data_IF_919401248544
#
_entry.id   IF_919401248544
#
_cell.length_a   1.000
_cell.length_b   1.000
_cell.length_c   1.000
_cell.angle_alpha   90.00
_cell.angle_beta   90.00
_cell.angle_gamma   90.00
#
_symmetry.space_group_name_H-M   'P 1'
#
loop_
_entity.id
_entity.type
_entity.pdbx_description
1 polymer ?
#
# COMPACT_ATOMS: atom_id res chain seq x y z
N UNK A 1 6.03 0.66 24.90
CA UNK A 1 6.31 0.34 23.44
C UNK A 1 7.15 1.01 22.82
N UNK A 2 8.50 0.06 22.62
CA UNK A 2 9.48 0.78 22.08
C UNK A 2 9.42 1.97 20.66
N UNK A 3 8.84 2.77 20.89
CA UNK A 3 9.03 3.86 19.20
C UNK A 3 9.76 2.97 18.27
N UNK A 4 9.73 1.91 17.33
CA UNK A 4 10.50 1.43 16.42
C UNK A 4 11.12 2.39 15.27
N UNK A 5 11.07 3.85 15.20
CA UNK A 5 11.13 4.71 14.40
C UNK A 5 12.44 5.55 15.31
N UNK A 6 12.39 5.31 16.95
CA UNK A 6 13.71 5.67 17.92
C UNK A 6 14.46 4.85 17.44
N UNK A 7 14.07 3.70 17.50
CA UNK A 7 15.14 2.57 17.31
C UNK A 7 15.99 2.92 16.17
N UNK A 8 15.31 2.74 15.02
CA UNK A 8 15.91 2.77 13.76
C UNK A 8 16.73 4.29 13.92
N UNK A 9 16.42 5.11 14.03
CA UNK A 9 17.18 6.72 13.98
C UNK A 9 18.40 5.93 14.99
N UNK A 10 18.12 5.28 16.61
CA UNK A 10 19.49 5.59 17.30
C UNK A 10 20.40 4.37 16.55
N UNK A 11 20.11 3.38 15.53
CA UNK A 11 20.79 2.45 14.86
C UNK A 11 21.36 3.25 13.73
N UNK A 12 21.02 4.01 13.40
CA UNK A 12 22.05 4.77 12.11
C UNK A 12 22.96 6.07 12.63
N UNK A 13 22.28 6.36 13.84
CA UNK A 13 23.28 7.51 14.74
C UNK A 13 24.76 6.11 14.81
N UNK A 14 24.34 5.54 15.50
CA UNK A 14 25.66 4.49 16.15
C UNK A 14 26.52 3.82 14.83
N UNK A 15 25.44 3.84 13.94
CA UNK A 15 26.20 3.71 12.97
C UNK A 15 27.26 4.27 12.20
N UNK A 16 26.71 5.19 12.05
CA UNK A 16 27.60 6.92 11.59
C UNK A 16 28.79 7.13 12.61
N UNK A 17 28.62 7.11 13.60
CA UNK A 17 29.46 7.17 15.06
C UNK A 17 30.47 6.07 14.63
N UNK A 18 30.33 4.74 14.33
CA UNK A 18 31.32 3.08 14.39
C UNK A 18 32.24 3.65 13.30
N UNK A 19 31.10 4.02 11.95
CA UNK A 19 31.91 4.22 10.81
C UNK A 19 33.36 5.43 10.83
N UNK A 20 33.63 6.42 11.79
CA UNK A 20 34.51 7.31 12.09
C UNK A 20 35.65 6.15 12.19
N UNK A 21 35.52 5.34 12.74
CA UNK A 21 36.72 4.64 13.75
C UNK A 21 37.88 4.03 12.70
N UNK A 22 38.65 4.31 12.99
CA UNK A 22 39.70 3.85 11.69
C UNK A 22 40.10 2.56 11.51
N UNK A 23 39.73 1.36 12.13
CA UNK A 23 39.94 0.30 12.40
C UNK A 23 38.87 -0.45 11.32
N UNK A 24 37.88 0.24 11.78
CA UNK A 24 36.44 0.34 10.84
C UNK A 24 36.93 0.42 9.18
N UNK A 25 37.02 1.82 9.56
CA UNK A 25 36.95 2.61 7.68
C UNK A 25 38.44 1.42 7.03
N UNK A 26 39.69 1.01 7.83
CA UNK A 26 40.55 -0.05 6.73
C UNK A 26 39.79 -1.20 6.64
N UNK A 27 38.75 -1.58 7.44
CA UNK A 27 38.02 -3.17 7.15
C UNK A 27 37.42 -2.80 5.62
N UNK A 28 36.36 -1.83 5.79
CA UNK A 28 35.31 -2.03 4.69
C UNK A 28 36.37 -1.52 3.25
N UNK A 29 37.70 -0.67 3.67
CA UNK A 29 38.11 -0.36 2.26
C UNK A 29 38.65 -1.35 1.75
N UNK A 30 39.46 -2.72 2.20
CA UNK A 30 40.00 -4.10 2.21
C UNK A 30 38.71 -4.71 1.58
N UNK A 31 37.46 -4.72 1.96
CA UNK A 31 36.32 -5.64 2.02
C UNK A 31 35.73 -5.16 0.61
N UNK A 32 35.69 -3.85 -0.08
CA UNK A 32 34.64 -3.33 -0.69
C UNK A 32 35.13 -2.05 -1.47
N UNK A 33 34.97 -2.18 -3.00
CA UNK A 33 35.67 -1.24 -3.63
C UNK A 33 34.21 -0.45 -3.87
N UNK A 34 32.95 -0.20 -3.85
CA UNK A 34 32.25 0.63 -4.11
C UNK A 34 30.83 0.18 -3.22
N UNK A 35 30.75 1.35 -3.46
CA UNK A 35 28.97 1.60 -2.73
C UNK A 35 27.94 2.15 -3.40
N UNK A 36 26.69 1.26 -3.79
CA UNK A 36 25.62 1.78 -4.77
C UNK A 36 24.64 1.80 -3.55
N UNK A 37 23.81 3.11 -3.44
CA UNK A 37 22.51 3.56 -3.57
C UNK A 37 21.74 3.72 -4.01
N UNK A 38 20.58 2.97 -3.73
CA UNK A 38 19.52 2.83 -4.79
C UNK A 38 18.42 3.37 -4.13
N UNK A 39 17.25 4.31 -4.79
CA UNK A 39 16.44 5.08 -4.35
C UNK A 39 16.80 6.34 -3.42
N UNK A 40 17.28 7.02 -3.70
CA UNK A 40 18.46 7.69 -2.74
C UNK A 40 17.38 8.94 -1.57
N UNK A 41 16.31 9.04 -3.25
CA UNK A 41 15.33 10.50 -2.50
C UNK A 41 14.56 9.44 -1.07
N UNK A 42 14.14 8.71 -0.80
CA UNK A 42 13.58 8.30 0.09
C UNK A 42 14.63 8.08 1.31
N UNK A 43 16.02 8.63 1.17
CA UNK A 43 16.95 8.77 2.15
C UNK A 43 16.72 9.72 3.10
N UNK A 44 16.38 9.37 4.23
CA UNK A 44 17.07 10.57 5.39
C UNK A 44 18.02 11.42 5.62
N UNK A 45 17.73 12.56 6.26
CA UNK A 45 19.59 13.21 6.49
C UNK A 45 20.28 12.56 7.16
N UNK A 46 19.62 11.31 8.37
CA UNK A 46 20.77 10.75 9.02
C UNK A 46 21.27 9.47 7.67
N UNK A 47 20.48 9.00 7.04
CA UNK A 47 21.09 7.98 5.98
C UNK A 47 21.80 8.74 4.99
N UNK A 48 21.50 10.11 4.90
CA UNK A 48 22.77 10.45 3.96
C UNK A 48 24.18 11.01 4.61
N UNK A 49 23.74 11.38 6.25
CA UNK A 49 25.40 11.70 6.84
C UNK A 49 25.97 10.31 6.85
N UNK A 50 25.32 9.56 7.01
CA UNK A 50 25.79 7.63 7.16
C UNK A 50 26.61 7.33 5.69
N UNK A 51 25.97 7.44 4.62
CA UNK A 51 26.55 7.61 2.92
C UNK A 51 27.35 8.59 2.85
N UNK A 52 27.30 9.84 3.26
CA UNK A 52 28.64 10.72 3.10
C UNK A 52 29.91 10.02 4.04
N UNK A 53 30.07 9.74 4.92
CA UNK A 53 30.67 8.95 5.80
C UNK A 53 31.24 7.13 5.79
N UNK A 54 30.93 6.99 4.45
CA UNK A 54 30.99 5.80 3.64
C UNK A 54 32.08 6.07 1.93
N UNK A 55 31.26 7.27 1.45
CA UNK A 55 31.92 7.93 0.47
C UNK A 55 33.35 8.41 0.87
N UNK A 56 33.98 8.80 1.92
CA UNK A 56 35.31 9.41 1.92
C UNK A 56 36.53 7.58 2.14
N UNK A 57 35.17 6.71 1.93
CA UNK A 57 35.83 5.43 1.83
C UNK A 57 35.76 4.46 0.68
N UNK A 58 34.82 4.43 0.25
CA UNK A 58 34.75 3.86 -1.02
C UNK A 58 34.16 4.68 -2.04
N UNK A 59 34.32 4.21 -3.50
CA UNK A 59 33.81 4.35 -4.22
C UNK A 59 32.03 4.40 -4.57
N UNK A 60 31.22 5.64 -4.60
CA UNK A 60 29.89 6.23 -4.01
C UNK A 60 29.14 6.43 -5.79
N UNK A 61 28.30 5.79 -5.68
CA UNK A 61 27.56 5.73 -6.80
C UNK A 61 26.39 6.07 -5.99
N UNK A 62 25.14 7.20 -6.75
CA UNK A 62 23.62 7.16 -5.85
C UNK A 62 22.92 7.28 -7.23
N UNK A 63 21.59 6.64 -6.91
CA UNK A 63 20.98 6.31 -8.46
C UNK A 63 19.33 6.85 -7.04
N UNK A 64 18.76 8.08 -7.95
CA UNK A 64 17.33 8.58 -7.27
C UNK A 64 16.66 9.12 -8.57
N UNK A 65 15.61 9.61 -8.45
CA UNK A 65 14.67 9.91 -9.23
C UNK A 65 13.56 11.24 -8.07
N UNK A 66 14.25 12.28 -7.62
CA UNK A 66 13.29 13.12 -6.76
C UNK A 66 12.14 13.57 -7.40
N UNK A 67 10.89 13.28 -8.11
CA UNK A 67 10.18 12.96 -8.53
C UNK A 67 9.44 11.72 -7.97
N UNK A 68 10.16 10.66 -7.28
CA UNK A 68 9.86 9.50 -6.61
C UNK A 68 10.21 9.33 -4.63
N UNK A 69 9.97 10.99 -4.66
CA UNK A 69 10.44 10.74 -3.51
C UNK A 69 9.01 10.94 -2.95
N UNK A 70 7.93 10.46 -2.39
CA UNK A 70 6.76 10.57 -1.67
C UNK A 70 6.74 9.87 -0.49
N UNK A 71 7.84 9.37 0.45
CA UNK A 71 7.39 9.09 1.65
C UNK A 71 7.98 10.19 2.15
N UNK A 72 7.44 10.31 3.65
CA UNK A 72 7.11 11.43 4.65
C UNK A 72 7.12 10.23 6.04
N UNK A 73 8.30 9.92 6.33
CA UNK A 73 8.36 9.86 7.47
C UNK A 73 8.19 10.77 8.99
N UNK A 74 7.70 11.73 9.06
CA UNK A 74 6.93 12.38 9.49
C UNK A 74 7.89 13.14 10.45
N UNK A 75 8.88 12.46 11.07
CA UNK A 75 9.74 12.87 12.21
C UNK A 75 11.21 13.57 11.78
N UNK A 76 11.51 12.47 10.28
CA UNK A 76 12.64 12.76 9.95
C UNK A 76 12.53 13.90 8.46
N UNK A 77 13.53 14.63 8.33
CA UNK A 77 13.31 15.56 6.84
C UNK A 77 14.06 14.50 5.82
N UNK A 78 13.77 14.31 4.73
CA UNK A 78 14.15 13.67 3.57
C UNK A 78 14.71 14.24 2.86
N UNK A 79 16.26 14.04 2.24
CA UNK A 79 17.30 14.84 1.70
C UNK A 79 16.81 15.60 0.13
N UNK A 80 17.28 16.82 0.95
CA UNK A 80 16.44 17.93 -0.21
C UNK A 80 18.04 17.68 -1.14
N UNK A 81 17.90 17.14 -2.53
CA UNK A 81 18.82 17.34 -3.79
C UNK A 81 19.37 18.67 -3.74
N UNK A 82 18.60 19.57 -3.68
CA UNK A 82 19.01 21.23 -3.63
C UNK A 82 20.21 21.52 -2.76
N UNK A 83 20.33 20.86 -1.85
CA UNK A 83 21.02 21.17 -1.03
C UNK A 83 22.31 21.15 -1.18
N UNK A 84 23.59 21.92 -1.07
CA UNK A 84 25.25 22.24 -0.83
C UNK A 84 25.52 20.77 -0.90
N UNK A 85 24.84 19.73 0.18
CA UNK A 85 25.44 18.72 0.56
C UNK A 85 25.33 17.37 -0.52
N UNK A 86 24.69 17.56 -1.82
CA UNK A 86 24.98 16.86 -2.86
C UNK A 86 26.18 17.51 -3.83
N UNK A 87 26.85 18.61 -3.94
CA UNK A 87 27.95 19.36 -4.64
C UNK A 87 28.79 17.95 -4.94
N UNK A 88 29.22 16.92 -3.96
CA UNK A 88 30.59 16.11 -4.30
C UNK A 88 29.22 15.03 -5.26
N UNK A 89 28.40 14.87 -5.44
CA UNK A 89 27.83 14.02 -6.44
C UNK A 89 27.23 15.07 -7.97
N UNK A 90 26.76 15.69 -8.25
CA UNK A 90 26.08 16.67 -8.88
C UNK A 90 27.44 16.74 -9.91
N UNK A 91 28.85 17.19 -9.70
CA UNK A 91 29.92 17.42 -10.37
C UNK A 91 29.93 16.08 -11.58
N UNK A 92 29.74 14.98 -11.21
CA UNK A 92 29.66 13.96 -12.09
C UNK A 92 27.75 13.40 -12.41
N UNK A 93 27.05 14.05 -12.14
CA UNK A 93 25.28 13.80 -12.33
C UNK A 93 25.23 13.47 -13.89
N UNK A 94 24.37 12.16 -14.11
CA UNK A 94 24.10 11.72 -15.79
C UNK A 94 22.61 11.10 -15.34
N UNK A 95 22.07 11.71 -16.44
CA UNK A 95 20.40 11.52 -16.62
C UNK A 95 20.49 9.67 -17.45
N UNK A 96 19.65 8.90 -17.12
CA UNK A 96 19.14 8.02 -17.39
C UNK A 96 17.90 8.37 -19.23
N UNK A 97 18.52 8.62 -19.55
CA UNK A 97 17.53 9.38 -20.69
C UNK A 97 16.68 8.09 -21.78
N UNK A 98 16.55 6.91 -21.30
CA UNK A 98 16.28 5.44 -22.17
C UNK A 98 15.22 5.28 -20.96
N UNK A 99 14.08 5.39 -21.80
CA UNK A 99 13.35 4.64 -20.77
C UNK A 99 13.27 3.30 -21.27
N UNK A 100 14.02 2.16 -20.80
CA UNK A 100 13.76 1.00 -20.84
C UNK A 100 12.45 -0.21 -20.59
N UNK A 101 12.14 0.67 -19.54
CA UNK A 101 10.57 -0.40 -18.83
C UNK A 101 9.69 -0.41 -20.31
N UNK A 102 9.79 0.97 -20.96
CA UNK A 102 8.37 1.08 -22.02
C UNK A 102 9.04 0.56 -23.16
N UNK A 103 10.82 0.78 -23.42
CA UNK A 103 10.87 0.00 -24.91
C UNK A 103 10.92 -1.51 -24.46
N UNK A 104 11.21 -2.29 -23.71
CA UNK A 104 10.87 -3.59 -23.57
C UNK A 104 9.45 -3.93 -23.22
N UNK A 105 8.53 -3.07 -23.42
CA UNK A 105 7.17 -3.53 -23.56
C UNK A 105 6.92 -3.18 -25.05
N UNK A 106 7.48 -2.83 -25.65
CA UNK A 106 7.61 -1.95 -27.20
C UNK A 106 6.50 -0.99 -27.20
N UNK A 107 6.59 -0.01 -26.21
CA UNK A 107 6.01 1.21 -25.92
C UNK A 107 6.87 2.17 -26.29
N UNK A 108 7.46 2.95 -26.98
CA UNK A 108 8.73 3.36 -27.10
C UNK A 108 7.85 4.69 -27.19
N UNK A 109 6.96 5.22 -27.48
CA UNK A 109 6.41 6.80 -27.68
C UNK A 109 5.79 7.12 -26.11
N UNK A 110 4.73 5.94 -25.75
CA UNK A 110 4.71 6.04 -24.22
C UNK A 110 5.90 6.74 -23.04
N UNK A 111 6.93 6.00 -23.52
CA UNK A 111 7.91 6.21 -22.68
C UNK A 111 8.31 7.99 -23.27
N UNK A 112 8.61 7.59 -24.20
CA UNK A 112 9.11 9.40 -24.83
C UNK A 112 7.66 10.29 -23.82
N UNK A 113 6.50 10.16 -23.76
CA UNK A 113 5.88 10.98 -23.45
C UNK A 113 5.66 11.35 -21.92
N UNK A 114 5.90 10.31 -21.02
CA UNK A 114 7.00 10.20 -20.05
C UNK A 114 7.66 10.94 -19.34
N UNK A 115 9.05 10.36 -20.35
CA UNK A 115 10.27 11.39 -19.82
C UNK A 115 9.61 12.95 -19.78
N UNK A 116 8.80 13.21 -21.24
CA UNK A 116 8.58 15.09 -21.62
C UNK A 116 7.74 15.29 -20.34
N UNK A 117 6.85 14.40 -19.59
CA UNK A 117 6.15 14.52 -18.52
C UNK A 117 7.06 15.04 -17.27
N UNK A 118 7.81 13.85 -16.53
CA UNK A 118 9.15 14.34 -16.12
C UNK A 118 9.72 15.42 -15.89
N UNK A 119 9.75 16.44 -17.63
CA UNK A 119 10.89 17.25 -17.58
C UNK A 119 9.69 18.33 -16.98
N UNK A 120 8.58 18.59 -17.69
CA UNK A 120 7.48 19.34 -17.34
C UNK A 120 7.03 19.31 -15.92
N UNK A 121 7.32 18.19 -15.19
CA UNK A 121 7.10 18.67 -14.10
C UNK A 121 8.25 19.29 -13.32
N UNK A 122 9.32 19.23 -13.13
CA UNK A 122 10.52 19.55 -12.67
C UNK A 122 10.63 21.24 -13.31
N UNK A 123 10.02 21.67 -14.31
CA UNK A 123 10.45 22.90 -14.57
C UNK A 123 8.76 23.79 -14.57
N UNK A 124 8.16 23.14 -13.98
CA UNK A 124 6.79 23.83 -13.85
C UNK A 124 5.62 22.80 -13.03
N UNK A 125 4.43 23.54 -12.67
CA UNK A 125 3.24 22.32 -11.95
C UNK A 125 2.23 22.87 -12.30
N UNK A 126 2.34 22.96 -13.74
CA UNK A 126 1.14 23.15 -14.76
C UNK A 126 1.50 21.86 -15.77
N UNK A 127 0.66 20.98 -15.50
CA UNK A 127 0.76 19.54 -16.95
C UNK A 127 -1.02 19.78 -17.89
N UNK A 128 -0.36 20.57 -19.11
CA UNK A 128 -1.37 19.65 -20.27
C UNK A 128 -1.31 17.94 -20.84
N UNK A 129 -2.43 17.77 -20.67
CA UNK A 129 -2.54 15.91 -21.03
C UNK A 129 -2.74 16.14 -22.57
N UNK A 130 -3.12 17.46 -23.06
CA UNK A 130 -3.78 17.21 -24.70
C UNK A 130 -2.25 17.21 -25.39
N UNK A 131 -1.34 17.26 -24.63
CA UNK A 131 -0.03 17.21 -25.53
C UNK A 131 0.98 16.11 -25.48
N UNK A 132 -0.17 14.68 -25.21
CA UNK A 132 0.07 13.59 -24.86
C UNK A 132 -0.85 12.82 -25.45
N UNK A 133 0.01 11.95 -26.79
CA UNK A 133 -0.93 11.03 -27.12
C UNK A 133 -1.40 10.06 -27.20
N UNK A 134 -0.13 9.28 -26.46
CA UNK A 134 0.16 8.03 -26.08
C UNK A 134 -0.72 7.44 -24.73
N UNK A 135 -1.22 8.77 -24.24
CA UNK A 135 -1.92 8.80 -22.83
C UNK A 135 -3.30 8.68 -22.86
N UNK A 136 -4.21 7.58 -22.68
CA UNK A 136 -5.84 7.81 -22.77
C UNK A 136 -6.24 8.78 -21.67
N UNK A 137 -6.76 9.75 -21.93
CA UNK A 137 -8.02 11.08 -20.67
C UNK A 137 -8.50 10.67 -20.78
N UNK A 138 -9.69 10.41 -19.88
CA UNK A 138 -11.19 10.63 -19.62
C UNK A 138 -11.32 11.49 -18.85
N UNK A 139 -12.41 12.94 -19.39
CA UNK A 139 -12.95 13.53 -18.89
C UNK A 139 -14.29 13.00 -18.38
N UNK A 140 -14.33 13.23 -16.86
CA UNK A 140 -15.63 13.25 -15.75
C UNK A 140 -15.63 13.76 -15.01
N UNK A 141 -16.98 14.03 -14.63
CA UNK A 141 -17.46 15.03 -13.45
C UNK A 141 -16.80 14.30 -12.24
N UNK A 142 -16.31 15.03 -10.82
CA UNK A 142 -16.05 14.23 -10.23
C UNK A 142 -17.46 13.06 -9.42
N UNK A 143 -18.48 13.70 -9.52
CA UNK A 143 -19.58 12.94 -8.97
C UNK A 143 -19.95 11.36 -9.67
N UNK A 144 -19.00 11.60 -10.46
CA UNK A 144 -19.59 10.21 -11.70
C UNK A 144 -19.02 9.18 -11.18
N UNK A 145 -18.26 8.91 -10.44
CA UNK A 145 -17.69 7.65 -9.40
C UNK A 145 -19.13 7.16 -8.96
N UNK A 146 -20.22 7.89 -8.32
CA UNK A 146 -21.16 6.98 -7.65
C UNK A 146 -22.76 6.86 -8.85
N UNK A 147 -22.01 7.39 -9.77
CA UNK A 147 -23.34 6.74 -10.92
C UNK A 147 -22.76 5.31 -11.72
N UNK A 148 -24.06 4.93 -11.78
CA UNK A 148 -23.96 3.54 -12.87
C UNK A 148 -23.70 3.43 -14.18
N UNK A 149 -23.95 4.39 -14.62
CA UNK A 149 -24.15 4.44 -16.06
C UNK A 149 -22.98 5.72 -16.29
N UNK A 150 -21.94 5.90 -15.37
CA UNK A 150 -20.53 6.80 -16.14
C UNK A 150 -19.75 6.54 -17.23
N UNK A 151 -19.19 7.76 -17.89
CA UNK A 151 -18.16 7.34 -19.11
C UNK A 151 -16.82 6.70 -18.93
N UNK A 152 -16.57 6.68 -17.79
CA UNK A 152 -15.17 5.91 -17.52
C UNK A 152 -15.33 4.81 -16.94
N UNK A 153 -16.50 4.27 -16.56
CA UNK A 153 -16.91 2.99 -15.92
C UNK A 153 -16.70 1.81 -16.68
N UNK A 154 -17.04 2.36 -18.12
CA UNK A 154 -17.12 1.07 -19.56
C UNK A 154 -15.14 1.56 -20.05
N UNK A 155 -14.81 2.48 -19.55
CA UNK A 155 -13.07 2.42 -19.44
C UNK A 155 -12.66 1.31 -18.59
N UNK A 156 -12.74 1.91 -17.22
CA UNK A 156 -12.19 0.29 -16.47
C UNK A 156 -12.73 -0.89 -16.38
N UNK A 157 -13.96 -0.95 -17.15
CA UNK A 157 -14.37 -2.44 -17.30
C UNK A 157 -13.24 -2.99 -18.83
N UNK A 158 -12.97 -1.84 -19.67
CA UNK A 158 -12.05 -2.69 -20.68
C UNK A 158 -10.45 -2.78 -20.30
N UNK A 159 -10.32 -2.05 -19.31
CA UNK A 159 -9.01 -1.98 -18.90
C UNK A 159 -9.01 -3.48 -18.13
N UNK A 160 -9.76 -3.72 -17.39
CA UNK A 160 -10.01 -4.54 -16.40
C UNK A 160 -10.20 -6.32 -17.46
N UNK A 161 -9.84 -6.55 -18.96
CA UNK A 161 -9.64 -7.18 -19.65
C UNK A 161 -8.56 -7.73 -19.21
N UNK A 162 -7.30 -7.10 -19.42
CA UNK A 162 -6.17 -7.42 -18.93
C UNK A 162 -6.09 -7.90 -17.62
N UNK A 163 -4.71 -8.66 -17.79
CA UNK A 163 -4.55 -9.74 -16.70
C UNK A 163 -3.36 -8.92 -15.33
N UNK A 164 -2.86 -7.55 -15.95
CA UNK A 164 -2.26 -6.70 -14.82
C UNK A 164 -2.52 -5.31 -14.72
N UNK A 165 -3.18 -5.18 -14.19
CA UNK A 165 -3.86 -4.08 -13.88
C UNK A 165 -4.08 -3.32 -12.76
N UNK A 166 -3.77 -2.06 -12.33
CA UNK A 166 -3.64 -1.04 -11.30
C UNK A 166 -4.34 -0.17 -11.52
N UNK A 167 -5.57 0.17 -10.87
CA UNK A 167 -5.93 1.67 -10.52
C UNK A 167 -5.59 2.26 -9.46
N UNK A 168 -5.10 3.34 -9.45
CA UNK A 168 -4.77 4.26 -8.45
C UNK A 168 -5.84 5.62 -7.85
N UNK A 169 -5.89 5.51 -7.12
CA UNK A 169 -6.79 6.52 -6.28
C UNK A 169 -5.73 7.68 -5.41
N UNK A 170 -5.92 8.67 -5.75
CA UNK A 170 -5.53 9.86 -4.74
C UNK A 170 -5.00 10.19 -3.30
N UNK A 171 -6.68 9.32 -2.69
CA UNK A 171 -6.60 9.73 -1.33
C UNK A 171 -6.13 8.35 -0.40
N UNK A 172 -5.54 8.86 0.37
CA UNK A 172 -4.14 8.00 1.15
C UNK A 172 -4.84 7.71 2.04
N UNK A 173 -5.53 9.09 2.82
CA UNK A 173 -6.07 8.66 4.30
C UNK A 173 -7.43 7.78 4.71
N UNK A 174 -7.90 7.85 3.53
CA UNK A 174 -9.18 6.65 3.47
C UNK A 174 -9.05 5.39 2.83
N UNK A 175 -9.67 4.21 3.36
CA UNK A 175 -10.40 3.47 2.49
C UNK A 175 -11.71 3.11 1.97
N UNK A 176 -12.30 4.11 2.27
CA UNK A 176 -13.55 4.16 1.89
C UNK A 176 -13.38 4.37 0.44
N UNK A 177 -13.14 5.28 -0.07
CA UNK A 177 -13.20 5.52 -1.64
C UNK A 177 -12.77 3.87 -2.69
N UNK A 178 -11.84 3.65 -1.93
CA UNK A 178 -10.77 2.30 -2.77
C UNK A 178 -12.26 1.49 -2.52
N UNK A 179 -13.27 0.62 -1.47
CA UNK A 179 -14.14 0.01 -1.03
C UNK A 179 -15.12 0.21 -1.90
N UNK A 180 -15.82 1.67 -2.35
CA UNK A 180 -16.40 1.59 -3.29
C UNK A 180 -16.07 1.23 -4.82
N UNK A 181 -14.78 1.01 -4.86
CA UNK A 181 -14.56 0.66 -6.43
C UNK A 181 -14.88 -0.70 -6.43
N UNK A 182 -14.31 -1.24 -5.33
CA UNK A 182 -14.39 -2.42 -4.96
C UNK A 182 -15.67 -3.72 -4.84
N UNK A 183 -16.58 -2.87 -4.54
CA UNK A 183 -18.40 -2.59 -4.75
C UNK A 183 -18.96 -2.87 -6.06
N UNK A 184 -18.36 -1.82 -6.71
CA UNK A 184 -18.64 -1.76 -8.30
C UNK A 184 -17.81 -2.45 -9.25
N UNK A 185 -16.47 -2.56 -8.81
CA UNK A 185 -15.63 -3.96 -10.09
C UNK A 185 -15.16 -5.15 -9.05
N UNK A 186 -15.97 -6.03 -8.39
CA UNK A 186 -15.59 -7.28 -7.71
C UNK A 186 -14.33 -8.12 -7.93
N UNK A 187 -13.95 -7.94 -9.52
CA UNK A 187 -12.62 -8.40 -9.53
C UNK A 187 -11.28 -7.88 -9.22
N UNK A 188 -11.38 -6.93 -8.63
CA UNK A 188 -10.65 -5.81 -7.96
C UNK A 188 -9.97 -6.42 -6.72
N UNK A 189 -8.80 -6.22 -6.53
CA UNK A 189 -8.40 -6.47 -5.26
C UNK A 189 -7.98 -4.84 -4.29
N UNK A 190 -7.99 -5.35 -3.03
CA UNK A 190 -7.22 -3.88 -2.70
C UNK A 190 -6.01 -3.82 -2.03
N UNK A 191 -5.04 -3.18 -2.29
CA UNK A 191 -3.41 -3.38 -2.05
C UNK A 191 -3.68 -2.59 -0.08
N UNK A 192 -3.42 -3.71 0.22
CA UNK A 192 -3.30 -3.25 1.84
C UNK A 192 -1.85 -2.73 2.43
N UNK A 193 -1.87 -1.55 3.35
CA UNK A 193 -0.66 -1.45 3.95
C UNK A 193 -0.49 -2.88 4.91
N UNK A 194 1.13 -2.90 5.11
CA UNK A 194 1.14 -3.96 6.33
C UNK A 194 0.93 -3.17 7.61
N UNK A 195 1.47 -2.31 7.90
CA UNK A 195 0.95 -1.00 9.14
C UNK A 195 -0.28 -0.91 9.43
N UNK A 196 -1.16 -1.23 8.76
CA UNK A 196 -2.73 -0.81 9.50
C UNK A 196 -2.88 -0.95 11.08
N UNK A 197 -3.32 -0.18 11.66
CA UNK A 197 -3.22 0.20 13.29
C UNK A 197 -4.85 -0.89 13.25
N UNK A 198 -5.32 -0.98 12.36
CA UNK A 198 -6.97 -1.86 12.59
C UNK A 198 -6.32 -3.52 13.05
N UNK A 199 -5.51 -3.85 12.31
CA UNK A 199 -4.80 -5.36 12.32
C UNK A 199 -4.63 -5.29 14.01
N UNK A 200 -3.65 -3.97 14.49
CA UNK A 200 -3.02 -4.55 15.68
C UNK A 200 -3.95 -4.00 17.11
N UNK A 201 -5.05 -3.11 16.92
CA UNK A 201 -6.22 -2.82 17.47
C UNK A 201 -7.04 -4.18 17.64
N UNK A 202 -7.07 -4.79 16.32
CA UNK A 202 -7.89 -6.04 16.71
C UNK A 202 -7.45 -7.18 17.56
N UNK A 203 -6.00 -7.38 17.46
CA UNK A 203 -5.26 -8.16 17.81
C UNK A 203 -5.00 -8.13 19.32
N UNK A 204 -5.23 -6.92 19.66
CA UNK A 204 -4.63 -6.39 21.09
C UNK A 204 -6.45 -6.66 22.04
N UNK A 205 -7.36 -6.12 21.21
CA UNK A 205 -8.71 -6.45 21.55
C UNK A 205 -9.00 -8.27 22.13
N UNK A 206 -8.86 -9.09 20.93
CA UNK A 206 -8.84 -10.68 21.42
C UNK A 206 -7.92 -11.05 22.23
N UNK A 207 -6.53 -10.45 22.79
CA UNK A 207 -6.14 -10.65 23.69
C UNK A 207 -6.69 -10.43 24.82
N UNK A 208 -7.33 -9.22 25.32
CA UNK A 208 -8.09 -9.08 26.11
C UNK A 208 -9.35 -9.06 26.58
N UNK A 209 -9.96 -8.92 25.37
CA UNK A 209 -11.66 -9.42 25.65
C UNK A 209 -11.83 -10.54 25.99
N UNK A 210 -13.26 -11.12 26.51
CA UNK A 210 -13.66 -12.72 26.48
C UNK A 210 -15.40 -12.37 26.45
N UNK A 211 -15.79 -13.40 26.13
CA UNK A 211 -17.52 -13.91 26.39
C UNK A 211 -18.19 -12.81 25.44
N UNK A 212 -19.33 -12.24 25.31
CA UNK A 212 -19.83 -11.39 24.49
C UNK A 212 -18.85 -10.12 24.08
N UNK A 213 -18.00 -9.31 24.76
CA UNK A 213 -17.72 -8.39 24.53
C UNK A 213 -16.24 -9.31 23.00
N UNK A 214 -16.00 -10.17 23.12
CA UNK A 214 -15.05 -10.48 22.85
C UNK A 214 -16.13 -10.63 21.13
N UNK A 215 -17.04 -11.45 20.71
CA UNK A 215 -18.12 -11.40 19.57
C UNK A 215 -18.23 -10.45 19.33
N UNK A 216 -18.53 -9.49 19.78
CA UNK A 216 -19.26 -8.13 19.78
C UNK A 216 -17.52 -7.55 18.35
N UNK A 217 -16.53 -7.64 19.30
CA UNK A 217 -15.06 -6.96 18.64
C UNK A 217 -14.81 -7.68 17.51
N UNK A 218 -15.21 -9.08 17.27
CA UNK A 218 -14.93 -9.93 16.26
C UNK A 218 -16.19 -9.66 15.12
N UNK A 219 -17.40 -8.93 15.65
CA UNK A 219 -18.37 -8.77 14.23
C UNK A 219 -18.43 -7.38 13.91
N UNK A 220 -17.59 -6.43 14.87
CA UNK A 220 -17.10 -4.88 14.52
C UNK A 220 -16.41 -5.13 13.49
N UNK A 221 -15.43 -6.23 13.98
CA UNK A 221 -14.08 -5.63 12.87
C UNK A 221 -14.41 -6.33 11.47
N UNK A 222 -15.34 -7.42 11.52
CA UNK A 222 -15.89 -7.55 10.20
C UNK A 222 -17.07 -6.76 9.40
N UNK A 223 -17.48 -6.44 9.95
CA UNK A 223 -18.03 -4.90 9.75
C UNK A 223 -17.50 -3.62 8.99
N UNK A 224 -15.98 -3.91 9.35
CA UNK A 224 -15.18 -2.64 9.12
C UNK A 224 -14.75 -3.40 7.62
N UNK A 225 -13.96 -4.58 7.44
CA UNK A 225 -13.72 -5.30 6.75
C UNK A 225 -14.83 -5.82 5.19
N UNK A 226 -15.63 -5.68 5.47
CA UNK A 226 -16.74 -6.32 4.90
C UNK A 226 -18.24 -5.56 4.41
N UNK A 227 -19.03 -6.14 3.99
CA UNK A 227 -20.33 -5.73 4.01
C UNK A 227 -21.22 -5.76 5.07
N UNK A 228 -21.51 -4.41 5.54
CA UNK A 228 -21.74 -4.45 6.97
C UNK A 228 -23.14 -4.50 6.93
N UNK A 229 -23.87 -4.04 5.64
CA UNK A 229 -25.37 -4.66 5.45
C UNK A 229 -25.71 -5.82 5.97
N UNK A 230 -24.98 -6.88 5.25
CA UNK A 230 -25.17 -8.18 5.12
C UNK A 230 -25.01 -8.90 6.50
N UNK A 231 -24.06 -8.57 7.35
CA UNK A 231 -23.56 -8.52 8.85
C UNK A 231 -24.72 -8.06 9.49
N UNK A 232 -25.38 -7.13 9.58
CA UNK A 232 -26.34 -6.73 10.34
C UNK A 232 -27.64 -7.25 9.91
N UNK A 233 -27.59 -8.29 9.23
CA UNK A 233 -28.86 -9.05 8.90
C UNK A 233 -28.49 -9.86 9.59
N UNK A 234 -27.62 -11.02 10.13
CA UNK A 234 -27.27 -11.76 11.01
C UNK A 234 -27.30 -11.18 12.65
N UNK A 235 -26.46 -9.80 12.68
CA UNK A 235 -26.04 -9.79 14.12
C UNK A 235 -26.70 -8.81 14.46
N UNK A 236 -27.06 -8.30 15.76
CA UNK A 236 -26.98 -7.66 16.53
C UNK A 236 -26.11 -6.39 16.62
N UNK A 237 -26.35 -5.19 16.83
CA UNK A 237 -25.02 -4.13 17.07
C UNK A 237 -23.95 -4.65 18.42
N UNK A 238 -24.65 -5.76 19.69
CA UNK A 238 -24.13 -6.21 20.32
C UNK A 238 -23.28 -7.33 20.19
N UNK A 239 -23.84 -7.65 18.76
CA UNK A 239 -22.30 -8.84 18.69
C UNK A 239 -23.54 -10.12 18.63
N UNK A 240 -24.98 -10.53 19.06
CA UNK A 240 -25.85 -11.53 19.22
C UNK A 240 -26.46 -11.80 18.01
N UNK A 241 -26.45 -12.85 17.48
CA UNK A 241 -27.09 -13.42 16.60
C UNK A 241 -28.79 -13.16 16.39
N UNK A 242 -29.38 -12.81 15.53
CA UNK A 242 -30.66 -12.67 15.44
C UNK A 242 -31.41 -13.78 15.20
N UNK A 243 -32.73 -14.01 15.42
CA UNK A 243 -33.60 -15.18 14.70
C UNK A 243 -33.81 -15.26 13.38
N UNK A 244 -33.63 -16.20 12.77
CA UNK A 244 -33.71 -16.23 11.55
C UNK A 244 -35.28 -17.38 11.29
N UNK A 245 -36.41 -17.54 10.04
CA UNK A 245 -37.38 -17.55 9.57
C UNK A 245 -37.71 -18.79 8.90
N UNK A 246 -36.46 -18.67 7.51
CA UNK A 246 -35.88 -19.37 6.98
C UNK A 246 -35.69 -20.88 7.20
N UNK A 247 -35.56 -21.78 6.81
CA UNK A 247 -35.36 -23.00 7.49
C UNK A 247 -33.75 -23.25 6.89
N UNK A 248 -32.87 -22.65 5.64
CA UNK A 248 -31.67 -22.57 5.19
C UNK A 248 -31.25 -21.27 5.92
N UNK A 249 -31.63 -20.13 6.60
CA UNK A 249 -30.93 -19.88 7.59
C UNK A 249 -30.84 -20.00 8.89
N UNK A 250 -31.84 -21.25 9.21
CA UNK A 250 -31.66 -21.64 10.59
C UNK A 250 -30.49 -22.80 10.59
N UNK A 251 -30.04 -23.00 9.41
CA UNK A 251 -28.99 -24.35 9.57
C UNK A 251 -27.87 -23.31 9.75
N UNK A 252 -27.57 -22.13 8.96
CA UNK A 252 -26.39 -21.25 8.98
C UNK A 252 -26.20 -20.42 10.37
N UNK A 253 -27.47 -20.40 11.25
CA UNK A 253 -27.75 -19.54 12.33
C UNK A 253 -26.65 -20.42 13.48
N UNK A 254 -27.61 -21.94 13.19
CA UNK A 254 -27.27 -22.78 14.42
C UNK A 254 -25.69 -23.35 14.23
N UNK A 255 -25.14 -23.08 13.05
CA UNK A 255 -23.64 -23.40 12.80
C UNK A 255 -22.54 -22.64 13.81
N UNK A 256 -22.95 -20.83 13.07
CA UNK A 256 -22.84 -19.69 13.69
C UNK A 256 -22.92 -20.00 15.54
N UNK A 257 -24.27 -20.57 16.09
CA UNK A 257 -24.35 -20.34 17.16
C UNK A 257 -23.27 -21.49 17.92
N UNK A 258 -23.10 -22.54 17.14
CA UNK A 258 -22.52 -23.61 17.90
C UNK A 258 -20.53 -23.21 17.83
N UNK A 259 -20.36 -22.23 16.92
CA UNK A 259 -18.83 -21.88 16.87
C UNK A 259 -18.47 -20.96 17.91
N UNK A 260 -19.80 -19.93 18.29
CA UNK A 260 -20.00 -19.20 19.37
C UNK A 260 -19.87 -19.24 20.44
N UNK A 261 -20.68 -20.60 21.29
CA UNK A 261 -20.92 -21.75 22.03
C UNK A 261 -19.63 -22.05 22.16
N UNK A 262 -18.80 -22.45 21.57
CA UNK A 262 -17.22 -23.39 21.70
C UNK A 262 -16.16 -22.04 22.04
N UNK A 263 -16.59 -21.11 21.27
CA UNK A 263 -15.78 -19.67 22.03
C UNK A 263 -15.69 -19.20 23.35
N UNK A 264 -16.98 -19.42 23.95
CA UNK A 264 -17.23 -18.61 25.02
C UNK A 264 -16.82 -19.87 26.27
N UNK A 265 -16.75 -21.36 25.99
CA UNK A 265 -16.36 -22.06 26.84
C UNK A 265 -15.25 -22.58 26.81
N UNK A 266 -14.48 -22.41 25.74
CA UNK A 266 -13.23 -22.27 25.61
C UNK A 266 -12.63 -21.26 24.51
N UNK A 267 -11.96 -19.86 25.22
CA UNK A 267 -11.52 -19.15 24.22
C UNK A 267 -10.13 -19.77 23.90
N UNK A 268 -9.49 -19.46 22.47
CA UNK A 268 -8.53 -20.05 22.15
C UNK A 268 -8.70 -19.11 21.14
N UNK A 269 -7.85 -18.88 20.09
CA UNK A 269 -6.91 -17.77 19.00
C UNK A 269 -7.82 -18.40 17.62
N UNK A 270 -7.59 -20.04 17.65
CA UNK A 270 -8.51 -20.29 16.66
C UNK A 270 -9.59 -20.77 16.45
N UNK A 271 -10.69 -20.90 17.53
CA UNK A 271 -11.97 -20.13 17.67
C UNK A 271 -12.32 -19.05 17.48
N UNK A 272 -11.46 -17.96 17.50
CA UNK A 272 -11.72 -17.12 17.17
C UNK A 272 -11.70 -16.76 15.30
N UNK A 273 -10.65 -17.38 15.10
CA UNK A 273 -10.29 -17.48 13.47
C UNK A 273 -11.72 -18.10 12.79
N UNK A 274 -11.99 -19.20 13.32
CA UNK A 274 -13.07 -19.68 13.09
C UNK A 274 -14.28 -19.24 13.01
N UNK A 275 -14.18 -17.96 14.19
CA UNK A 275 -15.52 -17.54 13.89
C UNK A 275 -15.67 -16.22 12.63
N UNK A 276 -14.36 -15.64 12.49
CA UNK A 276 -13.90 -14.63 11.97
C UNK A 276 -14.53 -15.11 10.63
N UNK A 277 -14.00 -17.05 10.23
CA UNK A 277 -14.43 -17.46 8.77
C UNK A 277 -15.86 -17.55 8.60
N UNK A 278 -16.41 -18.32 9.81
CA UNK A 278 -17.92 -18.38 10.06
C UNK A 278 -18.71 -17.34 8.75
N UNK A 279 -18.20 -15.79 9.81
CA UNK A 279 -19.16 -14.83 9.09
C UNK A 279 -18.65 -14.66 7.64
N UNK A 280 -17.30 -14.64 6.89
CA UNK A 280 -17.17 -14.54 5.52
C UNK A 280 -17.83 -15.53 4.98
N UNK A 281 -18.35 -16.41 5.43
CA UNK A 281 -19.11 -17.00 4.77
C UNK A 281 -20.51 -17.22 4.41
N UNK A 282 -20.91 -16.67 4.72
CA UNK A 282 -22.59 -16.25 5.07
C UNK A 282 -23.18 -15.86 3.76
N UNK A 283 -24.10 -16.09 3.25
CA UNK A 283 -24.60 -15.85 2.54
C UNK A 283 -24.75 -14.09 1.69
N UNK A 284 -23.84 -14.22 0.33
CA UNK A 284 -23.79 -12.54 -0.36
C UNK A 284 -22.95 -11.85 0.16
N UNK A 285 -21.96 -12.45 1.49
CA UNK A 285 -21.19 -11.99 2.06
C UNK A 285 -19.87 -11.48 1.83
N UNK A 286 -19.39 -10.39 1.12
CA UNK A 286 -18.36 -9.36 0.37
C UNK A 286 -17.23 -9.21 1.44
N UNK A 287 -16.24 -9.84 1.21
CA UNK A 287 -15.23 -9.15 2.23
C UNK A 287 -13.89 -8.31 1.18
N UNK A 288 -14.04 -6.45 1.42
CA UNK A 288 -13.41 -5.81 0.64
C UNK A 288 -11.73 -6.45 0.96
N UNK A 289 -11.15 -6.04 1.94
CA UNK A 289 -9.76 -6.72 2.93
C UNK A 289 -9.46 -7.81 2.46
N UNK A 290 -9.48 -8.87 2.25
CA UNK A 290 -9.20 -9.88 1.80
C UNK A 290 -7.46 -10.67 2.46
N UNK A 291 -7.06 -10.20 1.89
CA UNK A 291 -5.57 -10.39 2.56
C UNK A 291 -5.46 -9.74 4.27
N UNK A 292 -5.97 -9.13 4.60
CA UNK A 292 -6.38 -8.58 5.80
C UNK A 292 -6.96 -9.95 6.23
N UNK A 293 -8.02 -10.02 6.48
CA UNK A 293 -8.79 -11.42 6.84
C UNK A 293 -7.89 -12.44 6.97
N UNK A 294 -7.46 -13.10 5.58
CA UNK A 294 -6.82 -14.12 5.55
C UNK A 294 -4.73 -13.57 6.42
N UNK A 295 -4.31 -12.63 6.27
CA UNK A 295 -3.34 -12.70 7.50
C UNK A 295 -3.41 -12.49 8.69
N UNK A 296 -5.03 -12.08 9.01
CA UNK A 296 -5.40 -11.95 10.83
C UNK A 296 -5.90 -13.19 11.31
N UNK A 297 -6.18 -14.07 10.39
CA UNK A 297 -6.73 -15.60 10.64
C UNK A 297 -5.37 -16.78 10.96
N UNK A 298 -4.40 -16.36 10.03
CA UNK A 298 -3.10 -16.98 10.12
C UNK A 298 -2.33 -16.66 11.32
N UNK A 299 -2.31 -15.20 11.81
CA UNK A 299 -1.64 -14.89 12.89
C UNK A 299 -2.66 -15.70 14.21
N UNK A 300 -3.48 -15.49 14.37
CA UNK A 300 -4.21 -16.32 15.31
C UNK A 300 -4.87 -17.73 15.48
N UNK A 301 -4.38 -18.32 14.25
CA UNK A 301 -3.96 -19.85 14.63
C UNK A 301 -2.34 -20.32 14.97
N UNK A 302 -1.00 -19.04 14.46
CA UNK A 302 0.32 -18.97 14.81
C UNK A 302 0.21 -18.69 16.14
N UNK A 303 -0.76 -17.85 16.44
CA UNK A 303 -0.77 -17.21 18.36
C UNK A 303 -1.02 -18.61 19.02
N UNK A 304 -2.09 -19.17 18.69
CA UNK A 304 -2.04 -20.66 19.31
C UNK A 304 -0.93 -21.76 19.48
N UNK A 305 -0.47 -22.24 18.05
CA UNK A 305 0.26 -23.20 17.80
C UNK A 305 1.66 -22.62 18.79
N UNK A 306 2.20 -21.59 18.85
CA UNK A 306 3.57 -20.80 19.05
C UNK A 306 3.10 -20.69 20.43
N UNK A 307 2.02 -21.16 21.25
CA UNK A 307 1.91 -20.67 22.72
C UNK A 307 1.95 -19.03 22.85
N UNK A 308 1.50 -17.93 21.97
CA UNK A 308 2.11 -16.28 22.26
C UNK A 308 1.01 -15.85 22.18
N UNK A 309 0.53 -14.32 22.57
CA UNK A 309 -0.45 -13.80 22.14
C UNK A 309 -0.57 -13.33 20.87
N UNK A 310 -1.64 -13.41 20.21
CA UNK A 310 -2.57 -12.29 19.16
C UNK A 310 -1.30 -11.49 19.01
N UNK A 311 -1.36 -10.47 19.28
CA UNK A 311 -0.56 -9.29 19.03
C UNK A 311 1.22 -9.65 18.64
N UNK A 312 1.21 -10.42 19.56
CA UNK A 312 2.80 -11.19 19.22
C UNK A 312 3.13 -11.50 17.76
N UNK A 313 2.48 -12.30 17.68
CA UNK A 313 2.07 -13.26 16.44
C UNK A 313 1.57 -12.51 14.96
N UNK A 314 1.03 -11.22 15.38
CA UNK A 314 0.85 -10.51 14.16
C UNK A 314 2.06 -9.59 13.93
N UNK A 315 2.96 -8.88 15.09
CA UNK A 315 4.08 -8.08 14.58
C UNK A 315 4.66 -9.51 14.18
N UNK A 316 5.50 -10.42 14.78
CA UNK A 316 6.04 -12.12 13.59
C UNK A 316 5.52 -11.79 12.46
N UNK A 317 4.41 -12.12 12.31
CA UNK A 317 3.89 -12.32 10.26
C UNK A 317 4.26 -11.02 9.62
N UNK A 318 3.89 -9.74 10.13
CA UNK A 318 4.28 -8.28 9.56
C UNK A 318 5.76 -8.71 9.33
N UNK A 319 6.45 -8.70 10.49
CA UNK A 319 8.43 -8.67 10.07
C UNK A 319 8.58 -9.65 9.07
N UNK A 320 8.10 -10.58 9.02
CA UNK A 320 8.29 -11.91 7.92
C UNK A 320 7.59 -10.88 6.07
N UNK A 321 6.39 -10.53 6.15
CA UNK A 321 6.21 -9.93 5.45
C UNK A 321 6.84 -8.57 4.83
N UNK A 322 7.56 -7.49 5.91
CA UNK A 322 8.32 -6.27 5.96
C UNK A 322 9.97 -7.21 4.68
N UNK A 323 10.07 -8.62 5.66
CA UNK A 323 11.61 -9.06 4.74
C UNK A 323 11.11 -9.42 3.34
N UNK A 324 10.07 -10.21 3.29
CA UNK A 324 10.27 -10.92 2.02
C UNK A 324 8.94 -10.02 0.89
N UNK A 325 8.56 -9.18 1.35
CA UNK A 325 7.95 -8.30 0.50
C UNK A 325 5.98 -8.91 0.38
N UNK A 326 5.35 -8.39 -0.29
CA UNK A 326 4.18 -8.84 -1.05
C UNK A 326 4.31 -8.84 -2.30
N UNK A 327 3.57 -10.31 -2.72
CA UNK A 327 3.91 -10.60 -4.61
C UNK A 327 2.16 -9.51 -4.64
N UNK A 328 2.40 -8.45 -5.41
CA UNK A 328 1.10 -8.24 -5.83
C UNK A 328 1.01 -8.03 -7.41
N UNK A 329 -0.12 -8.76 -7.38
CA UNK A 329 -0.31 -9.20 -9.03
C UNK A 329 -1.35 -8.98 -9.38
N UNK A 330 -2.12 -9.02 -10.65
CA UNK A 330 -3.55 -9.22 -11.26
C UNK A 330 -4.41 -7.52 -11.22
N UNK A 331 -5.31 -7.60 -11.04
CA UNK A 331 -6.43 -6.25 -10.76
C UNK A 331 -6.27 -6.10 -9.88
N UNK A 332 -5.78 -5.11 -9.43
CA UNK A 332 -5.53 -4.37 -8.02
C UNK A 332 -5.94 -2.69 -8.13
N UNK A 333 -6.41 -2.21 -7.08
CA UNK A 333 -6.72 -0.99 -6.23
C UNK A 333 -5.72 -0.53 -5.31
N UNK A 334 -4.62 0.40 -5.24
CA UNK A 334 -4.08 1.14 -4.49
C UNK A 334 -3.90 2.46 -4.40
N UNK A 335 -2.94 3.19 -3.59
CA UNK A 335 -2.64 4.19 -3.57
C UNK A 335 -1.24 4.88 -4.14
N UNK A 336 -0.44 5.86 -4.54
CA UNK A 336 0.95 6.13 -4.76
C UNK A 336 1.93 5.28 -4.00
N UNK A 337 1.21 5.67 -2.29
CA UNK A 337 2.50 4.87 -1.42
C UNK A 337 2.34 3.27 -1.59
N UNK A 338 1.42 3.02 -1.51
CA UNK A 338 1.40 1.35 -1.62
C UNK A 338 1.65 0.72 -2.97
N UNK A 339 1.99 1.85 -3.67
CA UNK A 339 2.14 1.04 -5.35
C UNK A 339 3.39 1.34 -5.75
N UNK A 340 4.26 2.71 -5.04
CA UNK A 340 5.90 2.70 -5.59
C UNK A 340 6.67 1.39 -5.35
N UNK A 341 7.00 1.55 -6.83
CA UNK A 341 8.59 0.50 -6.60
C UNK A 341 7.11 -0.84 -7.49
N UNK A 342 6.07 -0.98 -7.59
CA UNK A 342 5.68 -1.88 -8.44
C UNK A 342 5.49 -1.46 -10.01
N UNK A 343 4.79 -2.79 -11.01
CA UNK A 343 4.81 -2.26 -11.98
C UNK A 343 3.32 -2.89 -12.80
N UNK A 344 2.91 -2.51 -13.77
CA UNK A 344 1.75 -3.14 -14.44
C UNK A 344 1.40 -3.15 -15.91
N UNK A 345 0.85 -3.61 -16.66
CA UNK A 345 0.91 -3.34 -17.73
C UNK A 345 -0.62 -2.22 -18.09
N UNK A 346 -1.22 -2.42 -17.42
CA UNK A 346 -2.44 -1.01 -17.60
C UNK A 346 -2.82 -0.59 -16.26
N UNK A 347 -2.54 1.21 -16.44
CA UNK A 347 -2.70 1.82 -15.47
C UNK A 347 -4.07 2.60 -15.23
N UNK A 348 -5.02 2.66 -14.52
CA UNK A 348 -6.00 3.71 -14.61
C UNK A 348 -5.72 4.54 -12.97
N UNK A 349 -5.15 6.00 -13.60
CA UNK A 349 -5.35 6.99 -12.58
C UNK A 349 -6.63 7.48 -12.51
N UNK A 350 -7.14 7.76 -11.08
CA UNK A 350 -8.45 7.91 -10.86
C UNK A 350 -8.27 9.30 -10.28
N UNK A 351 -9.52 10.33 -10.98
CA UNK A 351 -9.20 11.57 -10.15
C UNK A 351 -7.83 12.61 -10.13
N UNK A 352 -7.42 12.27 -11.56
CA UNK A 352 -5.46 12.89 -11.86
C UNK A 352 -5.68 14.71 -11.58
N UNK A 353 -6.84 14.67 -11.65
CA UNK A 353 -6.90 16.45 -10.86
C UNK A 353 -6.81 16.99 -8.96
N UNK A 354 -7.11 15.71 -8.42
CA UNK A 354 -6.56 16.02 -7.03
C UNK A 354 -5.84 15.54 -6.32
N UNK A 355 -4.32 15.06 -7.39
CA UNK A 355 -2.93 14.99 -7.16
C UNK A 355 -2.74 16.52 -6.84
N UNK A 356 -2.28 16.47 -5.57
CA UNK A 356 -1.95 18.44 -4.89
C UNK A 356 -0.23 18.18 -5.08
N UNK A 357 0.25 16.71 -5.32
CA UNK A 357 1.92 16.64 -5.39
C UNK A 357 2.46 16.22 -6.21
N UNK A 358 3.09 17.04 -7.53
CA UNK A 358 3.61 16.47 -8.69
C UNK A 358 4.50 15.47 -8.71
N UNK A 359 4.91 15.27 -7.16
CA UNK A 359 5.84 13.39 -6.93
C UNK A 359 4.72 12.53 -7.18
N UNK A 360 3.35 12.39 -5.96
CA UNK A 360 2.53 11.78 -6.53
C UNK A 360 2.15 11.54 -7.77
N UNK A 361 2.01 12.50 -8.75
CA UNK A 361 0.85 12.23 -9.68
C UNK A 361 2.16 11.38 -10.78
N UNK A 362 3.55 11.91 -10.45
CA UNK A 362 4.32 11.65 -11.65
C UNK A 362 4.74 10.03 -11.11
N UNK A 363 4.47 9.67 -10.08
CA UNK A 363 4.66 8.19 -9.47
C UNK A 363 3.24 7.42 -10.25
N UNK A 364 2.11 7.68 -10.09
CA UNK A 364 0.98 7.43 -10.52
C UNK A 364 1.03 6.60 -11.96
N UNK A 365 1.50 8.13 -12.79
CA UNK A 365 1.85 8.07 -14.14
C UNK A 365 2.72 7.10 -14.72
N UNK A 366 3.62 6.86 -13.72
CA UNK A 366 4.88 5.93 -14.10
C UNK A 366 5.11 4.49 -13.80
N UNK A 367 3.56 4.21 -13.47
CA UNK A 367 3.44 3.00 -12.98
C UNK A 367 3.05 1.96 -14.35
N UNK A 368 2.45 2.40 -15.19
CA UNK A 368 2.33 1.37 -16.25
C UNK A 368 3.14 1.12 -16.83
N UNK A 369 3.65 -0.18 -17.66
CA UNK A 369 4.51 -0.98 -18.75
C UNK A 369 3.70 -0.50 -19.81
N UNK A 370 2.42 -0.61 -20.32
CA UNK A 370 2.15 -1.08 -21.76
C UNK A 370 0.57 0.31 -22.04
N UNK A 371 -0.22 0.39 -21.02
CA UNK A 371 -1.23 1.02 -21.34
C UNK A 371 -1.43 1.79 -19.82
N UNK A 372 -1.50 3.58 -20.14
CA UNK A 372 -1.93 4.78 -19.19
C UNK A 372 -3.57 5.28 -19.84
N UNK A 373 -4.30 5.33 -18.34
CA UNK A 373 -5.51 5.60 -18.67
C UNK A 373 -5.99 6.74 -17.57
N UNK A 374 -5.94 8.11 -17.88
CA UNK A 374 -5.67 9.06 -17.24
C UNK A 374 -7.60 9.39 -16.75
N UNK A 375 -8.06 9.81 -15.75
CA UNK A 375 -9.36 10.07 -15.28
C UNK A 375 -9.21 10.97 -14.55
N UNK A 376 -10.21 12.25 -15.11
CA UNK A 376 -9.66 13.59 -14.79
C UNK A 376 -10.89 14.55 -14.96
N UNK A 377 -11.38 15.42 -14.20
CA UNK A 377 -12.09 16.59 -14.66
C UNK A 377 -12.12 17.34 -15.48
N UNK A 378 -10.42 17.67 -15.65
CA UNK A 378 -9.99 18.56 -17.05
C UNK A 378 -8.87 17.59 -17.06
N UNK A 379 -8.43 18.58 -18.34
CA UNK A 379 -6.86 18.21 -18.89
C UNK A 379 -5.62 18.65 -18.87
N UNK A 380 -6.18 20.08 -17.72
CA UNK A 380 -4.79 20.65 -17.57
C UNK A 380 -5.05 20.28 -15.86
N UNK A 381 -3.50 19.96 -15.38
CA UNK A 381 -3.22 18.90 -13.84
C UNK A 381 -2.62 20.30 -13.49
N UNK A 382 -2.58 21.10 -12.14
CA UNK A 382 -1.27 21.68 -11.39
C UNK A 382 -1.63 21.33 -10.17
N UNK A 383 -0.56 20.47 -10.11
CA UNK A 383 0.07 19.84 -8.86
C UNK A 383 1.01 20.44 -8.36
N UNK A 384 1.31 20.54 -7.35
CA UNK A 384 2.12 21.63 -6.40
C UNK A 384 3.50 21.16 -6.33
#
# INVERSE_FOLDING_TARGET
MSDAGSLFHFAIEHATKILKALPIKKYLAIKYDHLIVDEYQDCTVGQHQMIMSLSTILHTHILGDPLQGIFDFGREHIVDFSEESFKLFNDNCQSLEIPWRWNNAGRIALGQDLLSIRSKLLSTNTLDLHDYHEIKVVIAPENDYAISRSLYKNEIYNALRDNSVLLIHPTSESVEPRKKFIQQFPQLKMIESIDDNIFYSSCISFDKLNGCSLIESIVNLMRTIGSKTKINVWFKNTGQLKSKRLVADQLIRSSLETIITDLKEKKSYTNIASLIEAIENIPDMKVYRKDFLHDICNALRDADRLGVSAAESIERNRNILRRKGRKIQGKVIGTTLLTKGLEFDTVVVLNAHRFNDKRHLYVALTRCCKQLIVISNNHILNPD
#
